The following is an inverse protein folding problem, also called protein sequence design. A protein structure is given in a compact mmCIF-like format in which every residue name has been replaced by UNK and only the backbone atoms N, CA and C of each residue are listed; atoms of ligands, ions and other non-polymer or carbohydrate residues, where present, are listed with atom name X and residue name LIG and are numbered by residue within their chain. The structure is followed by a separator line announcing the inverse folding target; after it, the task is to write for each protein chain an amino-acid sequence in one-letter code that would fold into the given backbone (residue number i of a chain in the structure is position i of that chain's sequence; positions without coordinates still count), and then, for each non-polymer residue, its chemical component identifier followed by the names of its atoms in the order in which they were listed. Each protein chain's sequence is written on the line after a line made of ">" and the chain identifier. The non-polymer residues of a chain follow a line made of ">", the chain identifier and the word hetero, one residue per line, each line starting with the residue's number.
data_IF_274545543732
#
_entry.id   IF_274545543732
#
_cell.length_a   1.000
_cell.length_b   1.000
_cell.length_c   1.000
_cell.angle_alpha   90.00
_cell.angle_beta   90.00
_cell.angle_gamma   90.00
#
_symmetry.space_group_name_H-M   'P 1'
#
loop_
_entity.id
_entity.type
_entity.pdbx_description
1 polymer ?
#
# COMPACT_ATOMS: atom_id res chain seq x y z
N UNK A 1 -12.37 9.12 7.19
CA UNK A 1 -11.38 9.07 6.22
C UNK A 1 -10.77 7.61 6.07
N UNK A 2 -10.67 6.62 5.37
CA UNK A 2 -9.79 5.62 4.96
C UNK A 2 -8.28 5.98 5.39
N UNK A 3 -7.86 4.51 6.24
CA UNK A 3 -6.37 4.76 6.15
C UNK A 3 -5.85 3.18 5.79
N UNK A 4 -4.49 2.93 4.44
CA UNK A 4 -3.98 1.83 5.30
C UNK A 4 -2.74 1.83 6.45
N UNK A 5 -2.85 0.72 6.98
CA UNK A 5 -2.08 0.71 8.19
C UNK A 5 -1.28 -0.41 7.89
N UNK A 6 0.90 -0.53 7.59
CA UNK A 6 1.27 -1.05 7.15
C UNK A 6 1.83 -1.74 8.60
N UNK A 7 2.09 -3.35 8.75
CA UNK A 7 2.53 -3.72 9.91
C UNK A 7 3.80 -4.01 9.33
N UNK A 8 4.68 -4.02 10.30
CA UNK A 8 6.14 -4.50 10.21
C UNK A 8 5.82 -6.54 11.11
N UNK A 9 6.23 -7.61 10.57
CA UNK A 9 6.22 -8.58 11.32
C UNK A 9 7.64 -8.54 11.93
N UNK A 10 8.19 -8.41 13.44
CA UNK A 10 9.45 -8.55 14.28
C UNK A 10 9.83 -9.29 15.21
N UNK A 11 10.22 -10.60 14.95
CA UNK A 11 10.30 -11.58 16.05
C UNK A 11 8.77 -11.91 16.60
N UNK A 12 7.79 -12.54 15.43
CA UNK A 12 6.50 -12.86 15.74
C UNK A 12 5.91 -12.01 16.45
N UNK A 13 5.95 -10.32 16.49
CA UNK A 13 5.15 -9.58 17.14
C UNK A 13 5.13 -8.33 15.92
N UNK A 14 3.34 -8.28 15.43
CA UNK A 14 2.93 -7.93 14.63
C UNK A 14 3.21 -5.83 15.17
N UNK A 15 4.17 -5.10 14.28
CA UNK A 15 4.22 -3.66 15.02
C UNK A 15 3.64 -2.49 13.78
N UNK A 16 2.79 -1.81 14.04
CA UNK A 16 2.66 -0.93 13.47
C UNK A 16 3.67 0.03 13.04
N UNK A 17 3.52 -0.03 11.54
CA UNK A 17 5.11 0.74 11.07
C UNK A 17 4.97 1.68 10.53
N UNK A 18 3.91 1.91 9.76
CA UNK A 18 2.87 3.09 9.11
C UNK A 18 1.62 3.19 9.01
N UNK A 19 1.13 4.40 8.46
CA UNK A 19 -0.32 5.21 8.74
C UNK A 19 0.16 5.91 7.43
N UNK A 20 -0.36 4.69 6.07
CA UNK A 20 -0.66 5.70 4.88
C UNK A 20 -2.30 6.36 4.63
N UNK A 21 -2.60 7.53 4.63
CA UNK A 21 -3.75 7.78 4.46
C UNK A 21 -4.11 7.73 2.57
N UNK A 22 -5.16 7.62 2.53
CA UNK A 22 -5.98 7.16 1.16
C UNK A 22 -6.91 8.47 0.90
N UNK A 23 -5.84 9.69 0.35
CA UNK A 23 -6.10 10.70 -0.19
C UNK A 23 -6.24 10.90 -1.51
N UNK A 24 -6.04 10.05 -2.50
CA UNK A 24 -6.22 9.59 -4.00
C UNK A 24 -6.80 8.47 -4.80
N UNK A 25 -7.57 9.55 -5.46
CA UNK A 25 -8.51 7.65 -5.98
C UNK A 25 -7.90 6.98 -6.72
N UNK A 26 -6.77 7.31 -6.65
CA UNK A 26 -5.86 5.87 -7.45
C UNK A 26 -4.71 5.98 -6.47
N UNK A 27 -4.04 4.58 -6.01
CA UNK A 27 -2.83 4.47 -5.48
C UNK A 27 -2.20 3.29 -5.88
N UNK A 28 -0.96 4.05 -6.40
CA UNK A 28 0.14 2.83 -6.99
C UNK A 28 0.79 2.15 -5.82
N UNK A 29 0.74 0.71 -5.81
CA UNK A 29 1.61 -0.12 -4.87
C UNK A 29 3.28 -0.65 -5.88
N UNK A 30 4.24 -0.41 -4.66
CA UNK A 30 5.60 -1.46 -5.09
C UNK A 30 6.54 -0.75 -4.99
N UNK A 31 7.37 -1.22 -5.87
CA UNK A 31 8.87 -1.03 -5.41
C UNK A 31 9.46 -0.07 -5.49
N UNK A 32 9.12 0.79 -7.35
CA UNK A 32 9.75 1.81 -8.07
C UNK A 32 9.14 3.08 -6.77
N UNK A 33 9.92 3.94 -7.33
CA UNK A 33 9.78 5.66 -6.33
C UNK A 33 9.04 5.82 -6.78
N UNK A 34 7.95 5.51 -8.36
CA UNK A 34 6.66 6.32 -8.89
C UNK A 34 5.86 6.02 -8.46
N UNK A 35 5.01 5.33 -7.45
CA UNK A 35 4.46 4.07 -6.71
C UNK A 35 3.78 5.83 -5.49
N UNK A 36 2.53 5.71 -5.15
CA UNK A 36 2.31 6.37 -4.39
C UNK A 36 2.64 5.52 -2.91
N UNK A 37 2.35 4.38 -2.87
CA UNK A 37 2.99 3.48 -1.74
C UNK A 37 4.53 2.57 -2.02
N UNK A 38 5.49 2.94 -1.66
CA UNK A 38 6.78 2.58 -2.22
C UNK A 38 7.18 1.36 -0.64
N UNK A 39 7.08 0.08 -1.65
CA UNK A 39 7.82 -0.92 -0.82
C UNK A 39 9.21 -1.38 -0.85
N UNK A 40 10.00 -0.79 -0.25
CA UNK A 40 11.47 -1.26 -0.71
C UNK A 40 11.93 -2.37 -0.42
N UNK A 41 11.56 -3.72 -0.37
CA UNK A 41 11.66 -4.51 -0.39
C UNK A 41 12.01 -5.59 -1.64
N UNK A 42 12.79 -6.72 -1.18
CA UNK A 42 12.95 -7.70 -1.86
C UNK A 42 11.87 -8.64 -2.48
N UNK A 43 11.98 -8.73 -4.17
CA UNK A 43 10.58 -9.39 -4.46
C UNK A 43 9.21 -8.76 -4.63
N UNK A 44 9.35 -7.12 -4.55
CA UNK A 44 8.04 -6.86 -4.76
C UNK A 44 8.22 -6.22 -6.48
N UNK A 45 6.97 -6.07 -7.53
CA UNK A 45 8.11 -5.65 -8.77
C UNK A 45 7.55 -4.06 -8.89
N UNK A 46 7.76 -3.25 -9.39
CA UNK A 46 7.92 -2.27 -9.45
C UNK A 46 6.77 -1.31 -9.59
N UNK A 47 5.77 -2.03 -9.88
CA UNK A 47 4.24 -1.94 -10.53
C UNK A 47 3.60 -3.07 -9.90
N UNK A 48 3.40 -3.49 -8.51
CA UNK A 48 3.14 -4.47 -8.00
C UNK A 48 1.11 -4.30 -7.94
N UNK A 49 0.53 -3.15 -7.54
CA UNK A 49 -0.52 -3.46 -7.29
C UNK A 49 -1.01 -2.03 -7.06
N UNK A 50 -2.48 -1.41 -7.70
CA UNK A 50 -3.28 -0.52 -7.46
C UNK A 50 -4.49 -0.89 -6.65
N UNK A 51 -4.78 0.35 -5.83
CA UNK A 51 -6.18 0.51 -4.84
C UNK A 51 -6.65 1.64 -5.30
N UNK A 52 -7.88 1.27 -5.88
CA UNK A 52 -8.81 2.33 -6.49
C UNK A 52 -10.07 2.46 -5.57
N UNK A 53 -10.91 3.91 -5.58
CA UNK A 53 -11.81 4.13 -5.28
C UNK A 53 -13.01 4.40 -6.45
N UNK A 54 -14.03 3.23 -6.14
CA UNK A 54 -15.01 3.01 -7.22
C UNK A 54 -16.12 2.71 -6.21
N UNK A 55 -17.63 3.34 -7.10
CA UNK A 55 -18.55 2.67 -6.79
C UNK A 55 -18.70 2.65 -4.88
N UNK A 56 -18.13 3.65 -4.33
CA UNK A 56 -18.44 3.80 -2.67
C UNK A 56 -17.33 2.93 -2.36
N UNK A 57 -16.32 2.11 -2.78
CA UNK A 57 -15.46 0.69 -2.55
C UNK A 57 -13.96 1.21 -3.07
N UNK A 58 -12.89 0.71 -2.27
CA UNK A 58 -11.73 0.40 -2.52
C UNK A 58 -11.72 -0.71 -2.44
N UNK A 59 -10.95 -0.99 -4.24
CA UNK A 59 -10.77 -1.81 -4.79
C UNK A 59 -9.59 -1.66 -5.30
N UNK A 60 -8.40 -3.39 -4.81
CA UNK A 60 -7.19 -3.46 -4.76
C UNK A 60 -6.94 -4.54 -6.31
N UNK A 61 -6.24 -4.35 -6.91
CA UNK A 61 -6.20 -5.28 -8.30
C UNK A 61 -3.91 -5.08 -8.46
N UNK A 62 -3.62 -6.28 -8.59
CA UNK A 62 -2.84 -6.65 -9.10
C UNK A 62 -2.38 -6.08 -10.73
#
# INVERSE_FOLDING_TARGET
>A
MAKLVIYEEIEGAETIFEDFQLSAHRILIGSSEDNNLVLDIPDIDPTHASLEFRNDHWVIQD
#
